data_IF_451103244679
#
_entry.id   IF_451103244679
#
_cell.length_a   1.000
_cell.length_b   1.000
_cell.length_c   1.000
_cell.angle_alpha   90.00
_cell.angle_beta   90.00
_cell.angle_gamma   90.00
#
_symmetry.space_group_name_H-M   'P 1'
#
loop_
_entity.id
_entity.type
_entity.pdbx_description
1 polymer ?
#
# COMPACT_ATOMS: atom_id res chain seq x y z
N UNK A 1 11.16 28.96 -15.62
CA UNK A 1 11.61 27.18 -15.35
C UNK A 1 12.18 26.23 -16.03
N UNK A 2 12.61 25.81 -16.38
CA UNK A 2 12.77 24.41 -17.55
C UNK A 2 12.00 22.79 -17.09
N UNK A 3 11.97 22.37 -17.90
CA UNK A 3 11.48 21.36 -18.13
C UNK A 3 12.53 20.24 -17.29
N UNK A 4 12.37 19.90 -16.21
CA UNK A 4 13.74 18.45 -15.69
C UNK A 4 13.49 17.41 -17.02
N UNK A 5 14.64 16.76 -17.39
CA UNK A 5 14.84 15.49 -17.94
C UNK A 5 14.40 14.49 -17.83
N UNK A 6 13.75 13.83 -16.52
CA UNK A 6 13.26 12.72 -16.24
C UNK A 6 11.88 13.08 -16.48
N UNK A 7 10.80 14.22 -16.72
CA UNK A 7 9.86 14.13 -17.01
C UNK A 7 9.26 13.69 -18.44
N UNK A 8 9.40 12.55 -18.78
CA UNK A 8 9.20 11.83 -19.88
C UNK A 8 7.98 12.27 -20.86
N UNK A 9 7.02 12.19 -20.36
CA UNK A 9 5.49 12.54 -20.56
C UNK A 9 5.47 14.21 -20.87
N UNK A 10 6.06 14.89 -20.03
CA UNK A 10 5.63 16.29 -20.02
C UNK A 10 5.52 16.74 -18.97
N UNK A 11 5.13 18.32 -19.01
CA UNK A 11 4.61 19.20 -17.32
C UNK A 11 2.94 18.80 -16.89
N UNK A 12 2.34 18.45 -15.78
CA UNK A 12 1.17 17.87 -16.06
C UNK A 12 0.69 16.36 -16.32
N UNK A 13 1.81 15.89 -16.51
CA UNK A 13 1.71 14.11 -16.94
C UNK A 13 3.01 13.53 -16.02
N UNK A 14 2.45 13.53 -14.86
CA UNK A 14 3.16 12.79 -14.02
C UNK A 14 3.12 11.54 -14.15
N UNK A 15 4.35 10.48 -14.25
CA UNK A 15 4.55 9.40 -14.47
C UNK A 15 5.31 8.62 -13.10
N UNK A 16 5.42 7.41 -12.89
CA UNK A 16 6.58 6.86 -12.05
C UNK A 16 8.15 7.33 -11.96
N UNK A 17 8.60 7.60 -13.12
CA UNK A 17 9.77 8.37 -12.94
C UNK A 17 9.63 9.49 -12.29
N UNK A 18 8.61 10.80 -12.46
CA UNK A 18 8.54 11.66 -11.66
C UNK A 18 8.31 11.82 -9.94
N UNK A 19 7.96 10.52 -9.31
CA UNK A 19 7.78 9.82 -8.42
C UNK A 19 9.22 9.95 -7.72
N UNK A 20 10.01 8.73 -8.62
CA UNK A 20 11.54 8.44 -8.24
C UNK A 20 12.66 9.92 -7.97
N UNK A 21 12.08 10.92 -8.71
CA UNK A 21 12.90 11.93 -8.64
C UNK A 21 12.46 13.16 -7.97
N UNK A 22 11.16 13.06 -6.85
CA UNK A 22 10.53 14.24 -6.18
C UNK A 22 10.49 15.56 -7.00
N UNK A 23 9.83 15.31 -8.19
CA UNK A 23 9.41 16.47 -9.72
C UNK A 23 8.38 17.52 -8.47
N UNK A 24 9.21 18.89 -9.10
CA UNK A 24 8.47 19.98 -8.51
C UNK A 24 7.25 20.30 -8.80
N UNK A 25 6.65 19.46 -10.06
CA UNK A 25 5.44 19.55 -10.83
C UNK A 25 4.29 18.47 -10.26
N UNK A 26 4.93 17.57 -9.61
CA UNK A 26 3.99 16.65 -9.33
C UNK A 26 3.61 16.73 -7.70
N UNK A 27 2.38 16.99 -7.39
CA UNK A 27 2.01 16.82 -6.20
C UNK A 27 2.24 15.64 -5.82
N UNK A 28 2.17 15.03 -4.62
CA UNK A 28 2.11 13.86 -3.52
C UNK A 28 2.24 14.64 -2.58
N UNK A 29 1.07 13.81 -1.41
CA UNK A 29 0.91 14.16 -0.72
C UNK A 29 1.37 12.90 0.28
N UNK A 30 2.91 12.86 1.23
CA UNK A 30 3.41 11.88 2.19
C UNK A 30 2.36 11.45 2.95
N UNK A 31 1.90 10.09 2.56
CA UNK A 31 1.15 9.24 3.93
C UNK A 31 1.76 7.93 4.36
N UNK A 32 2.20 8.56 5.41
CA UNK A 32 3.05 7.89 6.16
C UNK A 32 2.62 7.01 7.00
N UNK A 33 0.91 6.69 7.29
CA UNK A 33 0.66 5.86 7.85
C UNK A 33 -0.61 5.16 6.58
N UNK A 34 -0.39 4.63 5.68
CA UNK A 34 -1.00 4.14 5.11
C UNK A 34 -0.44 3.01 3.98
N UNK A 35 -1.45 1.85 4.29
CA UNK A 35 -1.46 0.53 3.79
C UNK A 35 -2.30 0.51 2.35
N UNK A 36 -1.45 -0.19 1.20
CA UNK A 36 -2.10 -0.01 -0.49
C UNK A 36 -1.76 -1.96 -0.55
N UNK A 37 -2.79 -2.10 -0.81
CA UNK A 37 -2.90 -3.70 -1.33
C UNK A 37 -3.36 -3.15 -2.54
N UNK A 38 -1.88 -4.05 -3.79
CA UNK A 38 -1.89 -4.05 -4.86
C UNK A 38 -2.04 -5.30 -5.57
N UNK A 39 -2.98 -5.29 -6.34
CA UNK A 39 -3.23 -6.92 -7.28
C UNK A 39 -1.80 -7.18 -8.14
N UNK A 40 -1.70 -8.70 -8.75
CA UNK A 40 -0.57 -8.82 -9.53
C UNK A 40 -0.04 -8.10 -10.26
N UNK A 41 -0.37 -7.02 -10.99
CA UNK A 41 0.43 -5.70 -11.68
C UNK A 41 1.29 -4.96 -10.76
N UNK A 42 1.17 -4.77 -9.59
CA UNK A 42 1.65 -3.72 -8.31
C UNK A 42 0.95 -2.28 -8.79
N UNK A 43 -0.10 -2.62 -9.19
CA UNK A 43 -0.85 -1.15 -9.33
C UNK A 43 -2.13 -1.53 -8.34
N UNK A 44 -2.01 -0.01 -7.60
CA UNK A 44 -3.18 0.08 -6.20
C UNK A 44 -3.82 0.88 -7.13
N UNK A 45 -5.32 0.62 -7.04
CA UNK A 45 -6.70 1.29 -6.92
C UNK A 45 -7.26 2.72 -6.11
N UNK A 46 -8.05 3.58 -6.63
CA UNK A 46 -8.44 5.01 -5.75
C UNK A 46 -9.03 4.71 -4.58
N UNK A 47 -9.58 3.27 -4.54
CA UNK A 47 -10.34 2.85 -3.48
C UNK A 47 -9.88 1.17 -2.71
N UNK A 48 -8.50 1.13 -3.05
CA UNK A 48 -7.70 0.30 -2.35
C UNK A 48 -6.79 0.09 -1.21
N UNK A 49 -6.91 1.61 -1.15
CA UNK A 49 -6.11 2.01 0.20
C UNK A 49 -7.50 2.37 1.76
N UNK A 50 -6.18 1.73 2.80
CA UNK A 50 -6.65 1.56 3.84
C UNK A 50 -6.37 2.38 5.00
N UNK A 51 -6.41 3.77 4.41
CA UNK A 51 -6.41 4.97 5.60
C UNK A 51 -7.17 4.98 7.15
N UNK A 52 -6.17 4.49 8.46
CA UNK A 52 -7.00 4.75 9.43
C UNK A 52 -6.43 6.58 10.37
N UNK A 53 -7.40 7.05 9.47
CA UNK A 53 -6.26 8.86 9.50
C UNK A 53 -6.45 9.24 10.93
N UNK A 54 -5.67 9.97 11.39
CA UNK A 54 -5.74 10.32 12.67
C UNK A 54 -5.74 9.43 13.57
N UNK A 55 -6.73 8.54 13.89
CA UNK A 55 -6.82 7.90 15.11
C UNK A 55 -5.83 7.17 15.98
N UNK A 56 -4.23 7.34 15.06
CA UNK A 56 -3.70 6.23 14.79
C UNK A 56 -2.38 6.99 15.52
N UNK A 57 -2.32 7.82 15.98
CA UNK A 57 -1.55 9.01 17.19
C UNK A 57 -1.93 8.63 18.89
N UNK A 58 -0.87 8.34 19.23
CA UNK A 58 -0.85 8.07 20.80
C UNK A 58 -1.52 9.56 21.43
N UNK A 59 -1.70 9.17 22.62
CA UNK A 59 -2.04 10.61 23.52
C UNK A 59 -1.31 10.46 24.61
N UNK A 60 -0.34 11.19 25.35
CA UNK A 60 0.04 12.24 24.32
C UNK A 60 1.39 11.90 23.65
N UNK A 61 1.19 12.50 22.20
CA UNK A 61 2.22 12.32 21.50
C UNK A 61 3.51 11.69 21.61
N UNK A 62 3.92 10.39 21.36
CA UNK A 62 5.36 10.03 21.44
C UNK A 62 5.71 8.94 20.41
N UNK A 63 7.07 9.47 19.81
CA UNK A 63 7.64 8.94 18.75
C UNK A 63 7.78 7.08 19.01
N UNK A 64 8.42 6.86 19.50
CA UNK A 64 8.65 5.49 19.97
C UNK A 64 7.45 4.77 19.85
N UNK A 65 6.45 5.41 20.70
CA UNK A 65 5.14 4.91 20.79
C UNK A 65 4.49 4.51 19.26
N UNK A 66 4.48 5.15 18.72
CA UNK A 66 4.12 5.65 17.02
C UNK A 66 4.55 4.34 16.45
N UNK A 67 6.10 4.40 16.77
CA UNK A 67 6.75 2.94 15.83
C UNK A 67 6.03 1.87 16.14
N UNK A 68 6.14 1.61 17.91
CA UNK A 68 5.88 0.28 17.91
C UNK A 68 4.08 0.40 17.68
N UNK A 69 3.56 0.96 17.40
CA UNK A 69 1.91 0.62 17.31
C UNK A 69 1.76 0.14 15.44
N UNK A 70 2.69 1.29 14.41
CA UNK A 70 3.04 0.78 12.90
C UNK A 70 3.73 -0.66 13.06
N UNK A 71 4.71 -1.11 13.95
CA UNK A 71 5.11 -2.11 13.90
C UNK A 71 4.39 -3.31 14.28
N UNK A 72 3.85 -3.19 15.10
CA UNK A 72 2.62 -3.96 15.65
C UNK A 72 1.51 -4.22 14.75
N UNK A 73 0.93 -2.95 13.78
CA UNK A 73 0.07 -3.30 13.15
C UNK A 73 0.14 -3.32 11.54
N UNK A 74 1.49 -3.54 11.52
CA UNK A 74 2.19 -4.20 10.36
C UNK A 74 2.29 -5.90 10.00
N UNK A 75 2.30 -6.06 11.77
CA UNK A 75 2.78 -7.77 11.75
C UNK A 75 1.41 -8.24 11.46
N UNK A 76 0.11 -7.24 12.39
CA UNK A 76 -1.54 -7.74 12.29
C UNK A 76 -1.65 -8.16 11.17
N UNK A 77 -1.60 -7.17 10.33
CA UNK A 77 -2.05 -7.01 8.77
C UNK A 77 -1.47 -8.36 7.75
N UNK A 78 0.23 -8.65 8.11
CA UNK A 78 0.62 -9.66 7.71
C UNK A 78 0.13 -11.09 7.99
N UNK A 79 -0.08 -11.25 9.36
CA UNK A 79 -0.74 -12.22 9.79
C UNK A 79 -1.91 -12.80 9.26
N UNK A 80 -3.02 -11.13 9.11
CA UNK A 80 -4.10 -11.58 8.58
C UNK A 80 -4.31 -11.93 7.15
N UNK A 81 -3.35 -11.29 6.31
CA UNK A 81 -3.48 -11.65 4.74
C UNK A 81 -2.94 -13.24 4.75
N UNK A 82 -1.82 -13.52 5.63
CA UNK A 82 -1.59 -15.11 5.55
C UNK A 82 -2.79 -15.94 5.56
N UNK A 83 -3.72 -15.85 6.68
CA UNK A 83 -4.65 -16.57 7.65
C UNK A 83 -5.11 -16.44 6.39
N UNK A 84 -5.82 -15.40 5.49
CA UNK A 84 -6.33 -14.96 4.66
C UNK A 84 -6.30 -16.09 3.21
N UNK A 85 -5.48 -16.36 3.34
CA UNK A 85 -4.75 -17.05 1.97
C UNK A 85 -4.18 -18.35 2.54
N UNK A 86 -4.33 -19.05 3.50
CA UNK A 86 -4.13 -20.26 4.00
C UNK A 86 -5.89 -21.08 3.83
N UNK A 87 -6.37 -20.04 3.83
CA UNK A 87 -7.92 -20.34 4.49
C UNK A 87 -8.74 -20.29 2.63
N UNK A 88 -8.58 -19.83 1.65
CA UNK A 88 -8.17 -19.89 0.50
C UNK A 88 -8.00 -21.10 -0.10
N UNK A 89 -6.20 -21.30 -0.08
CA UNK A 89 -6.02 -22.74 -0.55
C UNK A 89 -6.21 -23.56 -0.03
N UNK A 90 -7.04 -24.10 1.06
CA UNK A 90 -7.37 -25.32 2.09
C UNK A 90 -8.77 -25.52 0.78
N UNK A 91 -9.50 -24.35 0.78
CA UNK A 91 -10.88 -24.25 0.00
C UNK A 91 -10.70 -24.92 -1.14
N UNK A 92 -9.53 -24.04 -1.75
CA UNK A 92 -9.38 -24.36 -3.48
C UNK A 92 -8.79 -25.69 -3.96
N UNK A 93 -7.98 -26.25 -2.57
CA UNK A 93 -8.03 -27.90 -2.77
C UNK A 93 -8.84 -28.73 -2.72
N UNK A 94 -9.94 -28.58 -1.77
CA UNK A 94 -11.11 -29.22 -2.17
C UNK A 94 -12.25 -29.13 -3.12
N UNK A 95 -12.00 -28.02 -4.05
CA UNK A 95 -12.98 -28.09 -4.99
C UNK A 95 -12.37 -29.18 -6.29
N UNK A 96 -11.29 -29.24 -5.98
CA UNK A 96 -10.19 -30.14 -7.18
C UNK A 96 -10.61 -31.81 -6.38
N UNK A 97 -10.62 -32.32 -5.24
CA UNK A 97 -11.16 -33.41 -5.02
C UNK A 97 -13.25 -33.62 -5.32
N UNK A 98 -13.75 -32.54 -5.45
CA UNK A 98 -15.16 -32.76 -5.61
C UNK A 98 -15.66 -33.26 -7.00
N UNK A 99 -14.51 -32.97 -7.92
CA UNK A 99 -14.63 -33.36 -9.26
C UNK A 99 -14.33 -34.31 -9.65
N UNK A 100 -15.01 -35.52 -9.25
CA UNK A 100 -14.61 -36.79 -10.19
C UNK A 100 -14.26 -37.11 -11.78
N UNK A 101 -13.38 -36.76 -12.08
CA UNK A 101 -13.36 -37.72 -13.48
C UNK A 101 -13.96 -39.15 -13.93
#
# INVERSE_FOLDING_TARGET
MSVPAFCKYGVKKPGYHCLGHDCPFAGHAPAPNEIAYSHENGEVGHDSWIGFGGDMAPEPYHEQLVTELKDTWQQVCKEKVEEAYEAYMALSHVKEKLTPS
#
